data_IF_283836340394
#
_entry.id   IF_283836340394
#
_cell.length_a   1.000
_cell.length_b   1.000
_cell.length_c   1.000
_cell.angle_alpha   90.00
_cell.angle_beta   90.00
_cell.angle_gamma   90.00
#
_symmetry.space_group_name_H-M   'P 1'
#
loop_
_entity.id
_entity.type
_entity.pdbx_description
1 polymer ?
#
# COMPACT_ATOMS: atom_id res chain seq x y z
N UNK A 1 0.43 6.26 16.00
CA UNK A 1 -0.01 6.82 15.40
C UNK A 1 0.05 7.49 14.25
N UNK A 2 0.64 9.16 14.56
CA UNK A 2 1.16 9.83 13.21
C UNK A 2 2.28 9.36 12.37
N UNK A 3 3.28 8.79 12.90
CA UNK A 3 4.24 8.36 12.19
C UNK A 3 3.95 7.17 11.17
N UNK A 4 3.12 6.28 11.49
CA UNK A 4 2.74 5.00 10.91
C UNK A 4 1.70 5.39 10.02
N UNK A 5 0.97 6.34 10.10
CA UNK A 5 -0.45 6.76 8.76
C UNK A 5 0.83 7.73 7.81
N UNK A 6 1.77 8.23 7.99
CA UNK A 6 2.77 9.31 7.85
C UNK A 6 3.74 8.10 6.33
N UNK A 7 4.24 7.17 7.18
CA UNK A 7 4.70 6.20 6.77
C UNK A 7 3.80 5.01 5.46
N UNK A 8 2.65 4.78 5.56
CA UNK A 8 1.96 4.26 5.30
C UNK A 8 1.80 4.88 3.15
N UNK A 9 1.10 6.38 4.05
CA UNK A 9 1.18 7.00 2.51
C UNK A 9 2.14 7.62 1.86
N UNK A 10 3.51 7.47 2.64
CA UNK A 10 4.56 7.78 1.87
C UNK A 10 4.59 6.30 0.65
N UNK A 11 4.90 5.25 1.34
CA UNK A 11 5.28 3.94 1.20
C UNK A 11 3.85 3.46 -0.94
N UNK A 12 2.48 3.92 -0.03
CA UNK A 12 1.66 3.54 -0.91
C UNK A 12 1.87 4.66 -2.41
N UNK A 13 1.98 5.82 -1.76
CA UNK A 13 1.92 6.99 -3.11
C UNK A 13 3.64 6.64 -3.76
N UNK A 14 4.65 5.98 -3.10
CA UNK A 14 5.83 6.00 -3.61
C UNK A 14 5.45 4.43 -4.61
N UNK A 15 4.71 3.69 -4.73
CA UNK A 15 4.21 2.36 -4.96
C UNK A 15 3.19 2.80 -5.81
N UNK A 16 2.35 3.42 -5.82
CA UNK A 16 1.28 3.57 -6.52
C UNK A 16 1.56 4.29 -7.94
N UNK A 17 2.39 5.50 -7.48
CA UNK A 17 2.71 6.67 -8.70
C UNK A 17 3.43 6.01 -10.13
N UNK A 18 4.63 4.73 -9.36
CA UNK A 18 5.15 4.31 -10.67
C UNK A 18 4.72 3.27 -11.43
N UNK A 19 3.44 2.02 -10.49
CA UNK A 19 3.04 1.64 -10.88
C UNK A 19 1.69 2.10 -11.67
N UNK A 20 1.08 3.86 -11.62
CA UNK A 20 0.27 3.78 -12.58
C UNK A 20 1.04 4.63 -14.10
N UNK A 21 1.96 5.50 -13.84
CA UNK A 21 3.25 5.43 -14.65
C UNK A 21 3.30 4.28 -16.22
N UNK A 22 3.57 3.45 -15.57
CA UNK A 22 3.91 1.84 -15.85
C UNK A 22 2.55 1.32 -16.88
N UNK A 23 1.59 1.67 -16.16
CA UNK A 23 -0.05 0.97 -16.27
C UNK A 23 -0.37 2.24 -18.01
N UNK A 24 -0.03 3.59 -17.48
CA UNK A 24 -0.15 4.34 -18.60
C UNK A 24 0.49 4.01 -19.67
N UNK A 25 1.69 4.10 -19.53
CA UNK A 25 3.01 3.69 -20.80
C UNK A 25 2.80 2.16 -21.67
N UNK A 26 1.70 1.03 -20.93
CA UNK A 26 0.99 -0.15 -21.46
C UNK A 26 -0.02 0.28 -22.42
N UNK A 27 -1.18 0.95 -21.63
CA UNK A 27 -2.49 1.32 -22.52
C UNK A 27 -1.84 2.62 -23.68
N UNK A 28 -1.16 3.35 -23.95
CA UNK A 28 -0.51 4.38 -24.77
C UNK A 28 0.38 2.97 -25.90
N UNK A 29 1.30 2.39 -25.52
CA UNK A 29 2.24 1.59 -26.19
C UNK A 29 2.09 -0.05 -26.62
N UNK A 30 1.08 -0.66 -25.37
CA UNK A 30 1.01 -2.04 -25.74
C UNK A 30 1.76 -2.86 -25.46
N UNK A 31 3.34 -2.11 -24.78
CA UNK A 31 4.33 -3.10 -24.51
C UNK A 31 4.30 -3.98 -23.01
N UNK A 32 4.03 -4.86 -23.36
CA UNK A 32 3.67 -5.99 -22.02
C UNK A 32 4.52 -5.94 -21.16
N UNK A 33 5.70 -5.99 -21.17
CA UNK A 33 7.13 -5.61 -20.36
C UNK A 33 6.46 -4.13 -19.31
N UNK A 34 5.88 -3.00 -19.77
CA UNK A 34 5.30 -2.43 -18.72
C UNK A 34 4.00 -2.54 -17.68
N UNK A 35 3.19 -3.76 -18.71
CA UNK A 35 2.05 -4.55 -17.88
C UNK A 35 2.49 -5.14 -16.94
N UNK A 36 4.22 -5.63 -16.99
CA UNK A 36 4.19 -6.76 -16.13
C UNK A 36 5.21 -6.29 -14.72
N UNK A 37 5.80 -5.29 -15.38
CA UNK A 37 5.99 -3.95 -14.08
C UNK A 37 5.28 -3.39 -13.42
N UNK A 38 4.47 -2.44 -14.07
CA UNK A 38 3.13 -2.20 -13.46
C UNK A 38 2.41 -3.00 -12.78
N UNK A 39 1.87 -4.12 -12.64
CA UNK A 39 1.15 -5.45 -12.17
C UNK A 39 2.12 -5.98 -10.87
N UNK A 40 3.86 -6.13 -10.94
CA UNK A 40 4.52 -6.16 -10.27
C UNK A 40 4.46 -5.04 -8.50
N UNK A 41 4.40 -4.07 -9.51
CA UNK A 41 4.44 -2.58 -8.49
C UNK A 41 2.73 -2.48 -7.78
N UNK A 42 1.94 -3.36 -8.40
CA UNK A 42 0.46 -3.11 -8.03
C UNK A 42 0.19 -4.03 -6.83
N UNK A 43 0.89 -5.28 -7.03
CA UNK A 43 0.48 -6.26 -6.35
C UNK A 43 1.21 -6.24 -5.23
N UNK A 44 2.59 -5.66 -4.83
CA UNK A 44 3.28 -4.99 -3.98
C UNK A 44 2.35 -4.11 -2.66
N UNK A 45 1.88 -3.28 -3.39
CA UNK A 45 1.42 -1.82 -2.87
C UNK A 45 -0.15 -2.81 -2.76
N UNK A 46 -1.05 -3.68 -2.93
CA UNK A 46 -2.32 -4.27 -2.14
C UNK A 46 -1.68 -5.54 -1.44
N UNK A 47 -0.91 -5.94 -1.30
CA UNK A 47 -0.47 -6.93 -0.09
C UNK A 47 -0.54 -5.77 1.08
N UNK A 48 1.05 -5.13 0.95
CA UNK A 48 1.10 -4.21 1.92
C UNK A 48 0.22 -2.84 2.57
N UNK A 49 -0.35 -3.07 1.58
CA UNK A 49 -1.57 -1.23 1.62
C UNK A 49 -2.52 -2.46 2.95
N UNK A 50 -2.88 -3.90 2.67
CA UNK A 50 -3.90 -4.79 3.54
C UNK A 50 -2.95 -4.87 4.34
N UNK A 51 -2.08 -5.18 4.54
CA UNK A 51 -1.19 -5.73 6.12
C UNK A 51 -1.17 -4.54 6.55
N UNK A 52 -0.45 -3.24 6.13
CA UNK A 52 -0.55 -1.75 6.92
C UNK A 52 -1.76 -1.86 7.97
N UNK A 53 -3.23 -1.84 6.86
CA UNK A 53 -4.34 -1.38 7.58
C UNK A 53 -4.79 -2.74 8.68
N UNK A 54 -4.49 -3.89 8.30
CA UNK A 54 -4.63 -5.04 9.03
C UNK A 54 -4.34 -4.98 10.46
N UNK A 55 -2.87 -4.07 10.43
CA UNK A 55 -1.91 -4.59 11.47
C UNK A 55 -2.20 -3.13 12.36
N UNK A 56 -2.91 -2.16 11.79
CA UNK A 56 -3.48 -0.79 12.79
C UNK A 56 -4.78 -1.08 13.29
N UNK A 57 -5.53 -1.65 12.43
CA UNK A 57 -6.96 -1.99 13.17
C UNK A 57 -6.94 -2.46 14.18
N UNK A 58 -6.21 -3.29 14.48
CA UNK A 58 -6.05 -4.51 15.57
C UNK A 58 -5.06 -4.18 16.35
N UNK A 59 -4.02 -3.18 16.53
CA UNK A 59 -3.47 -2.31 17.07
C UNK A 59 -4.30 -1.59 17.69
N UNK A 60 -4.70 -1.08 17.43
CA UNK A 60 -6.19 -0.36 17.64
C UNK A 60 -7.04 -0.74 18.62
N UNK A 61 -7.26 -2.04 18.36
CA UNK A 61 -7.89 -2.83 19.46
C UNK A 61 -7.17 -3.54 20.30
N UNK A 62 -6.19 -3.53 20.39
CA UNK A 62 -5.46 -4.31 21.74
C UNK A 62 -4.82 -2.98 22.50
N UNK A 63 -4.52 -2.39 22.15
CA UNK A 63 -4.73 -1.11 22.71
C UNK A 63 -5.63 -0.80 23.55
N UNK A 64 -7.04 -0.33 22.86
CA UNK A 64 -8.17 -0.04 23.56
C UNK A 64 -8.90 -1.50 24.46
N UNK A 65 -8.38 -2.49 24.27
CA UNK A 65 -8.48 -4.04 25.13
C UNK A 65 -7.86 -3.52 26.39
N UNK A 66 -6.52 -3.08 26.14
CA UNK A 66 -5.28 -2.98 27.29
C UNK A 66 -5.67 -1.92 28.44
N UNK A 67 -6.25 -0.44 27.68
CA UNK A 67 -6.83 0.06 28.53
C UNK A 67 -8.30 0.09 29.32
N UNK A 68 -8.88 -0.86 29.00
CA UNK A 68 -10.18 -1.19 29.22
C UNK A 68 -10.09 -2.56 30.89
N UNK A 69 -8.46 -3.09 30.58
CA UNK A 69 -8.32 -3.99 31.40
C UNK A 69 -7.27 -3.29 32.49
N UNK A 70 -6.72 -2.37 32.31
CA UNK A 70 -6.12 -1.18 33.58
C UNK A 70 -7.24 0.18 33.77
#
# INVERSE_FOLDING_TARGET
MRFFYWFMVVVMAATLLPSALYMGIYVFTGADEALQRARKMWNFLRVFTLLGFNITVWGNVVVGLWQLMH
#
